data_IF_152990230123
#
_entry.id   IF_152990230123
#
_cell.length_a   1.000
_cell.length_b   1.000
_cell.length_c   1.000
_cell.angle_alpha   90.00
_cell.angle_beta   90.00
_cell.angle_gamma   90.00
#
_symmetry.space_group_name_H-M   'P 1'
#
loop_
_entity.id
_entity.type
_entity.pdbx_description
1 polymer ?
#
# COMPACT_ATOMS: atom_id res chain seq x y z
N UNK A 1 37.42 -15.97 -0.14
CA UNK A 1 35.85 -16.32 0.59
C UNK A 1 35.29 -15.03 0.78
N UNK A 2 34.15 -14.74 0.57
CA UNK A 2 32.94 -13.19 1.36
C UNK A 2 32.22 -13.72 1.44
N UNK A 3 31.89 -14.56 2.93
CA UNK A 3 30.41 -15.03 3.21
C UNK A 3 29.68 -14.36 3.93
N UNK A 4 29.50 -13.49 3.21
CA UNK A 4 28.34 -12.19 2.91
C UNK A 4 27.25 -13.39 3.54
N UNK A 5 26.92 -13.34 5.17
CA UNK A 5 25.69 -13.70 5.45
C UNK A 5 25.01 -12.72 5.30
N UNK A 6 23.62 -13.04 4.63
CA UNK A 6 22.45 -12.46 4.87
C UNK A 6 21.81 -12.51 6.13
N UNK A 7 22.05 -11.64 6.91
CA UNK A 7 22.06 -10.99 7.93
C UNK A 7 20.27 -10.72 7.78
N UNK A 8 19.69 -11.60 8.78
CA UNK A 8 18.30 -11.28 8.78
C UNK A 8 17.55 -10.30 9.16
N UNK A 9 16.63 -9.84 8.08
CA UNK A 9 15.91 -8.29 7.96
C UNK A 9 15.97 -7.62 9.78
N UNK A 10 16.53 -6.68 10.02
CA UNK A 10 16.59 -6.51 11.06
C UNK A 10 14.95 -6.13 11.63
N UNK A 11 14.70 -6.77 13.00
CA UNK A 11 13.10 -6.60 14.31
C UNK A 11 12.67 -4.63 13.20
N UNK A 12 11.49 -5.10 12.58
CA UNK A 12 10.64 -3.89 12.92
C UNK A 12 10.52 -2.84 13.85
N UNK A 13 11.04 -1.67 13.88
CA UNK A 13 11.14 -0.42 14.70
C UNK A 13 9.47 -0.21 15.07
N UNK A 14 9.54 0.05 16.61
CA UNK A 14 8.25 1.11 17.34
C UNK A 14 7.55 1.82 15.49
N UNK A 15 7.76 2.39 15.14
CA UNK A 15 6.87 3.26 14.49
C UNK A 15 6.53 2.44 12.99
N UNK A 16 7.35 1.20 12.65
CA UNK A 16 7.08 0.03 11.62
C UNK A 16 5.77 -0.74 12.46
N UNK A 17 5.86 -0.89 13.52
CA UNK A 17 4.87 -1.64 14.21
C UNK A 17 3.30 -0.87 13.93
N UNK A 18 4.02 0.39 14.37
CA UNK A 18 2.49 1.48 14.41
C UNK A 18 2.09 1.77 13.12
N UNK A 19 2.92 1.59 11.85
CA UNK A 19 2.21 1.95 10.43
C UNK A 19 1.69 0.41 10.13
N UNK A 20 2.03 -0.69 10.62
CA UNK A 20 1.57 -1.99 10.05
C UNK A 20 0.27 -2.34 10.88
N UNK A 21 -0.27 -1.18 12.19
CA UNK A 21 -1.34 -1.43 12.87
C UNK A 21 -2.63 -0.51 12.08
N UNK A 22 -1.89 0.49 11.44
CA UNK A 22 -2.67 1.45 10.80
C UNK A 22 -3.26 1.18 9.22
N UNK A 23 -2.57 0.07 8.75
CA UNK A 23 -2.37 -0.96 7.35
C UNK A 23 -3.81 -1.82 7.91
N UNK A 24 -3.75 -2.49 8.83
CA UNK A 24 -4.13 -3.36 9.06
C UNK A 24 -5.64 -2.77 9.66
N UNK A 25 -5.71 -2.08 10.10
CA UNK A 25 -6.99 -1.03 10.94
C UNK A 25 -7.65 -0.28 9.19
N UNK A 26 -7.30 -0.22 8.32
CA UNK A 26 -7.50 0.49 6.30
C UNK A 26 -7.94 -0.80 6.22
N UNK A 27 -7.58 -1.86 6.38
CA UNK A 27 -8.00 -3.52 5.70
C UNK A 27 -9.32 -3.53 6.66
N UNK A 28 -9.63 -3.47 7.54
CA UNK A 28 -10.94 -3.88 8.54
C UNK A 28 -11.93 -2.63 7.83
N UNK A 29 -11.57 -1.19 7.78
CA UNK A 29 -12.72 -0.16 7.33
C UNK A 29 -12.62 -0.54 6.17
N UNK A 30 -11.82 -1.27 5.14
CA UNK A 30 -12.54 -1.59 3.71
C UNK A 30 -13.30 -2.48 3.77
N UNK A 31 -12.64 -3.90 4.71
CA UNK A 31 -13.97 -4.87 4.74
C UNK A 31 -15.48 -4.32 5.07
N UNK A 32 -15.54 -3.25 6.35
CA UNK A 32 -16.72 -3.02 6.42
C UNK A 32 -17.27 -1.66 5.65
N UNK A 33 -16.43 -1.47 4.35
CA UNK A 33 -17.14 -0.89 3.67
C UNK A 33 -17.75 -1.58 2.39
N UNK A 34 -17.53 -2.63 2.26
CA UNK A 34 -17.63 -3.54 1.16
C UNK A 34 -18.97 -4.11 1.96
N UNK A 35 -18.89 -4.40 3.16
CA UNK A 35 -19.90 -5.06 3.86
C UNK A 35 -21.12 -4.03 3.43
N UNK A 36 -21.16 -2.74 3.60
CA UNK A 36 -22.05 -1.54 4.17
C UNK A 36 -22.55 -1.22 2.82
N UNK A 37 -22.07 -1.65 1.47
CA UNK A 37 -22.58 -1.79 0.17
C UNK A 37 -23.47 -2.83 0.17
N UNK A 38 -23.04 -4.14 0.16
CA UNK A 38 -24.13 -4.84 0.20
C UNK A 38 -25.58 -5.26 1.04
N UNK A 39 -25.35 -4.41 2.27
CA UNK A 39 -26.46 -4.51 3.00
C UNK A 39 -27.24 -2.83 3.91
N UNK A 40 -26.03 -2.01 3.09
CA UNK A 40 -26.01 -0.61 3.86
C UNK A 40 -27.07 0.07 3.07
N UNK A 41 -27.47 1.38 3.81
CA UNK A 41 -27.82 2.61 3.02
C UNK A 41 -27.34 3.34 2.74
N UNK A 42 -27.37 4.38 1.94
CA UNK A 42 -26.32 5.71 1.26
C UNK A 42 -25.36 6.16 2.38
N UNK A 43 -26.11 6.78 3.62
CA UNK A 43 -25.52 7.49 4.55
C UNK A 43 -24.55 6.28 5.05
N UNK A 44 -24.52 5.14 5.16
CA UNK A 44 -23.68 4.00 6.13
C UNK A 44 -22.45 3.72 4.53
N UNK A 45 -22.70 3.90 3.82
CA UNK A 45 -21.84 3.68 2.99
C UNK A 45 -21.38 4.97 2.75
N UNK A 46 -21.39 6.43 3.06
CA UNK A 46 -20.79 7.58 3.14
C UNK A 46 -19.92 7.31 4.28
N UNK A 47 -20.85 6.83 5.22
CA UNK A 47 -19.63 7.10 6.94
C UNK A 47 -18.40 5.68 6.81
N UNK A 48 -18.68 4.54 5.75
CA UNK A 48 -17.62 3.89 5.30
C UNK A 48 -16.82 4.43 4.78
N UNK A 49 -17.11 5.17 4.09
CA UNK A 49 -15.91 5.32 2.84
C UNK A 49 -15.16 6.64 4.04
N UNK A 50 -15.74 7.72 4.69
CA UNK A 50 -14.87 8.72 5.77
C UNK A 50 -14.14 7.94 6.42
N UNK A 51 -14.47 6.66 7.17
CA UNK A 51 -13.81 6.08 7.85
C UNK A 51 -12.52 5.41 7.21
N UNK A 52 -12.27 5.01 5.93
CA UNK A 52 -11.58 4.46 5.42
C UNK A 52 -10.82 6.01 4.77
N UNK A 53 -10.84 6.98 4.72
CA UNK A 53 -10.00 7.82 4.28
C UNK A 53 -9.39 8.30 5.64
N UNK A 54 -10.22 8.37 7.09
CA UNK A 54 -9.92 8.77 8.10
C UNK A 54 -8.69 7.87 8.56
N UNK A 55 -8.75 6.48 8.06
CA UNK A 55 -7.40 5.66 8.23
C UNK A 55 -6.54 5.83 7.32
N UNK A 56 -6.78 5.79 6.17
CA UNK A 56 -5.55 6.33 5.08
C UNK A 56 -4.49 7.91 5.57
N UNK A 57 -5.44 9.29 6.37
CA UNK A 57 -4.80 10.12 6.94
C UNK A 57 -3.62 9.77 8.03
N UNK A 58 -4.26 8.40 9.19
CA UNK A 58 -3.63 8.26 10.26
C UNK A 58 -2.30 7.59 9.73
N UNK A 59 -2.26 6.62 8.47
CA UNK A 59 -1.53 5.88 7.71
C UNK A 59 -0.17 6.80 7.62
N UNK A 60 -0.71 8.08 6.56
CA UNK A 60 0.02 8.97 6.60
C UNK A 60 0.92 9.77 7.47
N UNK A 61 -0.04 9.80 8.69
CA UNK A 61 0.78 10.53 10.08
C UNK A 61 1.64 9.54 10.68
N UNK A 62 2.02 8.22 11.00
CA UNK A 62 2.50 7.29 10.97
C UNK A 62 4.02 7.09 9.90
N UNK A 63 3.82 7.32 8.64
CA UNK A 63 5.38 7.19 7.97
C UNK A 63 6.08 8.18 8.09
N UNK A 64 7.74 8.16 8.08
CA UNK A 64 8.36 8.74 8.03
C UNK A 64 8.89 9.64 6.63
N UNK A 65 8.87 8.96 5.72
CA UNK A 65 8.59 9.45 4.49
C UNK A 65 7.21 10.32 4.40
N UNK A 66 7.26 11.71 4.15
CA UNK A 66 7.23 13.08 3.63
C UNK A 66 5.78 12.32 2.34
N UNK A 67 6.70 11.80 1.23
CA UNK A 67 6.11 11.40 0.07
C UNK A 67 5.02 10.49 0.06
N UNK A 68 5.08 9.91 1.23
CA UNK A 68 3.96 8.48 0.83
C UNK A 68 3.42 9.31 2.31
N UNK A 69 3.36 10.20 2.72
CA UNK A 69 2.47 10.68 3.57
C UNK A 69 1.03 11.67 2.96
N UNK A 70 1.76 12.66 1.63
CA UNK A 70 1.25 13.28 0.81
C UNK A 70 0.33 12.47 -0.04
N UNK A 71 1.06 11.38 -0.46
CA UNK A 71 0.29 9.87 -1.68
C UNK A 71 -1.17 9.73 -0.71
N UNK A 72 -0.90 9.22 1.00
CA UNK A 72 -1.93 9.01 1.63
C UNK A 72 -2.91 10.04 1.68
N UNK A 73 -2.82 11.02 1.97
CA UNK A 73 -3.57 12.46 2.21
C UNK A 73 -4.40 12.71 0.92
N UNK A 74 -3.75 12.29 -0.12
CA UNK A 74 -4.30 13.24 -1.79
C UNK A 74 -5.09 11.76 -1.97
N UNK A 75 -4.93 10.70 -1.70
CA UNK A 75 -6.10 9.67 -2.16
C UNK A 75 -7.09 9.57 -1.04
N UNK A 76 -6.79 10.03 0.49
CA UNK A 76 -7.81 9.97 1.19
C UNK A 76 -8.79 11.29 0.86
N UNK A 77 -8.08 12.35 0.62
CA UNK A 77 -9.22 13.55 -0.21
C UNK A 77 -9.85 13.17 -1.36
N UNK A 78 -9.32 12.68 -2.08
CA UNK A 78 -9.89 12.12 -3.58
C UNK A 78 -10.95 11.20 -3.35
N UNK A 79 -10.99 10.20 -1.97
CA UNK A 79 -11.80 9.41 -1.63
C UNK A 79 -13.06 10.33 -1.21
N UNK A 80 -13.24 11.34 -0.38
CA UNK A 80 -13.74 12.19 0.36
C UNK A 80 -14.75 13.01 -0.93
N UNK A 81 -14.08 13.61 -1.89
CA UNK A 81 -14.71 14.31 -2.82
C UNK A 81 -15.35 13.30 -3.58
N UNK A 82 -15.42 12.04 -3.94
CA UNK A 82 -16.09 10.93 -4.67
C UNK A 82 -17.25 10.33 -4.09
N UNK A 83 -17.92 10.25 -4.76
CA UNK A 83 -19.53 9.36 -5.00
C UNK A 83 -19.29 8.31 -5.73
N UNK A 84 -20.53 7.81 -5.60
CA UNK A 84 -21.24 6.40 -6.83
C UNK A 84 -19.55 5.25 -6.89
N UNK A 85 -19.88 5.25 -8.68
CA UNK A 85 -19.17 4.38 -9.08
C UNK A 85 -17.72 4.70 -9.03
N UNK A 86 -17.34 6.47 -8.69
CA UNK A 86 -16.00 7.06 -9.01
C UNK A 86 -15.30 6.28 -7.30
N UNK A 87 -16.03 6.85 -6.49
CA UNK A 87 -15.72 6.13 -5.05
C UNK A 87 -15.33 4.89 -4.96
N UNK A 88 -16.28 4.08 -5.31
CA UNK A 88 -16.14 2.53 -5.80
C UNK A 88 -14.76 2.31 -6.33
N UNK A 89 -14.64 2.71 -7.49
CA UNK A 89 -12.97 2.72 -8.30
C UNK A 89 -11.50 2.88 -7.57
N UNK A 90 -12.06 4.25 -6.55
CA UNK A 90 -11.18 4.38 -5.37
C UNK A 90 -10.65 3.59 -4.82
N UNK A 91 -11.61 2.98 -4.18
CA UNK A 91 -11.41 1.90 -3.08
C UNK A 91 -11.03 1.08 -3.32
N UNK A 92 -11.35 0.26 -4.66
CA UNK A 92 -10.93 -0.39 -5.29
C UNK A 92 -9.86 -0.59 -5.23
N UNK A 93 -9.05 0.64 -5.91
CA UNK A 93 -7.32 0.89 -6.27
C UNK A 93 -6.40 1.22 -5.11
N UNK A 94 -7.59 1.17 -3.93
CA UNK A 94 -6.67 1.19 -2.41
C UNK A 94 -6.77 -0.06 -2.20
N UNK A 95 -6.99 -0.94 -2.14
CA UNK A 95 -7.26 -2.64 -1.60
C UNK A 95 -6.34 -3.10 -2.09
N UNK A 96 -6.05 -2.75 -4.04
CA UNK A 96 -4.91 -3.42 -4.51
C UNK A 96 -3.62 -3.14 -4.15
N UNK A 97 -3.59 -1.79 -3.69
CA UNK A 97 -2.51 -1.53 -3.39
C UNK A 97 -1.95 -2.20 -1.65
N UNK A 98 -2.89 -1.95 -0.79
CA UNK A 98 -2.69 -2.56 0.50
C UNK A 98 -2.19 -4.17 0.88
N UNK A 99 -2.69 -4.95 -0.50
CA UNK A 99 -2.10 -6.09 -0.17
C UNK A 99 -0.27 -6.55 -0.21
N UNK A 100 0.34 -5.47 -1.10
CA UNK A 100 1.38 -5.03 -1.34
C UNK A 100 2.36 -5.12 -0.29
N UNK A 101 1.36 -3.58 0.43
CA UNK A 101 2.19 -2.87 1.07
C UNK A 101 2.37 -3.65 3.13
N UNK A 102 1.35 -4.59 2.89
CA UNK A 102 1.23 -5.02 4.62
C UNK A 102 2.41 -6.01 4.79
N UNK A 103 2.93 -6.28 3.22
CA UNK A 103 4.18 -7.55 3.76
C UNK A 103 5.41 -6.74 2.99
N UNK A 104 5.26 -5.38 3.14
CA UNK A 104 6.52 -4.76 2.26
C UNK A 104 7.30 -4.04 3.44
N UNK A 105 8.58 -3.77 4.10
CA UNK A 105 9.31 -3.40 4.70
C UNK A 105 9.56 -1.94 4.38
N UNK A 106 9.33 -0.69 5.60
CA UNK A 106 8.93 0.45 5.56
C UNK A 106 10.15 0.82 4.20
N UNK A 107 11.62 0.65 4.51
CA UNK A 107 12.61 0.97 3.59
C UNK A 107 12.24 0.80 2.34
N UNK A 108 11.66 -0.22 1.60
CA UNK A 108 11.01 -0.40 0.50
C UNK A 108 9.38 0.13 -0.24
N UNK A 109 8.91 0.96 0.90
CA UNK A 109 7.60 1.59 0.63
C UNK A 109 7.42 2.80 -0.44
N UNK A 110 8.39 3.45 0.06
CA UNK A 110 8.61 4.89 -0.85
C UNK A 110 8.95 4.72 -2.06
N UNK A 111 9.91 3.63 -2.61
CA UNK A 111 10.41 3.38 -3.93
C UNK A 111 9.00 2.92 -4.65
N UNK A 112 7.97 1.66 -3.97
CA UNK A 112 6.86 0.94 -4.27
C UNK A 112 5.84 2.52 -4.60
N UNK A 113 5.44 3.04 -3.71
CA UNK A 113 4.08 4.16 -3.93
C UNK A 113 4.94 5.40 -4.92
N UNK A 114 6.04 5.21 -5.25
CA UNK A 114 6.66 6.49 -6.04
C UNK A 114 6.73 5.51 -8.29
N UNK A 115 6.82 4.59 -8.14
CA UNK A 115 6.60 3.88 -9.44
C UNK A 115 4.65 3.33 -9.07
N UNK A 116 4.46 3.12 -8.33
CA UNK A 116 2.61 2.90 -8.35
C UNK A 116 2.36 4.24 -9.35
N UNK A 117 2.61 5.08 -8.59
CA UNK A 117 2.17 6.71 -9.59
C UNK A 117 2.63 6.76 -11.01
N UNK A 118 3.70 5.78 -11.41
CA UNK A 118 3.19 5.31 -13.00
C UNK A 118 3.13 4.33 -13.38
N UNK A 119 2.88 3.65 -12.66
CA UNK A 119 2.10 1.86 -12.75
C UNK A 119 1.24 2.02 -12.98
N UNK A 120 0.09 2.29 -13.24
CA UNK A 120 -1.45 2.69 -13.69
C UNK A 120 -2.04 2.00 -15.29
N UNK A 121 -0.26 1.71 -15.53
CA UNK A 121 -0.39 1.70 -17.55
C UNK A 121 0.30 0.63 -18.04
N UNK A 122 0.87 -0.12 -16.92
CA UNK A 122 1.93 -1.23 -17.28
C UNK A 122 2.28 -1.90 -16.22
N UNK A 123 1.54 -3.67 -15.56
CA UNK A 123 1.51 -4.00 -14.50
C UNK A 123 3.27 -5.26 -14.99
N UNK A 124 3.98 -4.78 -16.49
CA UNK A 124 4.59 -5.82 -17.07
C UNK A 124 6.06 -5.48 -16.66
N UNK A 125 6.30 -4.51 -16.42
CA UNK A 125 7.85 -4.06 -15.68
C UNK A 125 8.37 -4.20 -14.64
N UNK A 126 7.67 -4.22 -13.57
CA UNK A 126 8.46 -4.69 -12.13
C UNK A 126 8.67 -6.10 -11.95
N UNK A 127 8.06 -6.84 -12.51
CA UNK A 127 8.45 -8.73 -12.67
C UNK A 127 9.46 -8.93 -13.56
N UNK A 128 9.84 -8.14 -14.64
CA UNK A 128 11.03 -8.05 -15.34
C UNK A 128 12.60 -8.08 -14.38
N UNK A 129 12.32 -6.63 -13.93
CA UNK A 129 13.13 -6.45 -12.90
C UNK A 129 13.86 -7.15 -12.16
N UNK A 130 12.74 -8.61 -11.29
CA UNK A 130 13.19 -9.15 -10.37
C UNK A 130 13.61 -10.50 -11.12
N UNK A 131 13.30 -10.77 -12.00
CA UNK A 131 13.78 -11.78 -13.30
C UNK A 131 15.06 -11.86 -13.72
N UNK A 132 15.68 -10.86 -13.90
CA UNK A 132 16.69 -10.36 -14.51
C UNK A 132 17.73 -10.84 -13.51
N UNK A 133 17.68 -10.22 -12.04
CA UNK A 133 18.58 -10.31 -11.06
C UNK A 133 18.61 -11.93 -10.60
N UNK A 134 17.53 -12.95 -10.72
CA UNK A 134 16.97 -14.31 -10.39
C UNK A 134 17.84 -15.33 -11.91
N UNK A 135 17.84 -14.85 -13.05
CA UNK A 135 18.53 -15.36 -14.26
C UNK A 135 19.62 -15.05 -14.47
N UNK A 136 20.80 -14.75 -13.52
CA UNK A 136 22.49 -14.61 -13.87
C UNK A 136 22.62 -16.18 -13.91
N UNK A 137 23.20 -16.62 -15.35
CA UNK A 137 23.95 -17.95 -15.09
C UNK A 137 25.30 -17.67 -14.31
N UNK A 138 25.68 -18.52 -13.45
CA UNK A 138 27.07 -18.88 -12.69
C UNK A 138 27.60 -19.08 -14.33
N UNK A 139 28.23 -18.56 -15.04
CA UNK A 139 29.33 -18.84 -16.25
C UNK A 139 30.66 -18.88 -15.48
N UNK A 140 31.03 -19.78 -14.59
CA UNK A 140 32.05 -20.45 -14.78
C UNK A 140 33.09 -20.22 -15.97
N UNK A 141 34.26 -19.76 -16.01
CA UNK A 141 35.64 -20.19 -16.43
C UNK A 141 36.54 -18.77 -16.87
N UNK A 142 37.77 -18.75 -16.27
CA UNK A 142 39.06 -18.00 -16.04
C UNK A 142 39.71 -17.99 -15.57
#
# INVERSE_FOLDING_TARGET
MINKKLDAPSPPDAAEIEWNKALQNLDIKMAAYRHSRTVGNGREVDRAAEDIASAMENIANKHPDSRVQAEYRAKAEKLRNSTGANRESIVEDIGKGLLILLTTPFALVGAILGTVGQILNGVGSILRGLGKLANKPRELVG
#
